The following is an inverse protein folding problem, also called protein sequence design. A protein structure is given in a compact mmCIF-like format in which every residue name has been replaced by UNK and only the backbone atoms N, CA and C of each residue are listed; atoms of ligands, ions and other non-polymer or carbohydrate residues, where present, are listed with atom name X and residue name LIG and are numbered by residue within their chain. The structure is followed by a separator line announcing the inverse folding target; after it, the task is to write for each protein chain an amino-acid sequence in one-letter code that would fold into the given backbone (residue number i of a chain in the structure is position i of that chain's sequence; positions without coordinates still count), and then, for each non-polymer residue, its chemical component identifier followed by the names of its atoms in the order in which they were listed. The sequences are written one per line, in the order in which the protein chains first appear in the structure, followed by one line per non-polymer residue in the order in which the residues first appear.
data_IF_195222131349
#
_entry.id   IF_195222131349
#
_cell.length_a   1.000
_cell.length_b   1.000
_cell.length_c   1.000
_cell.angle_alpha   90.00
_cell.angle_beta   90.00
_cell.angle_gamma   90.00
#
_symmetry.space_group_name_H-M   'P 1'
#
loop_
_entity.id
_entity.type
_entity.pdbx_description
1 polymer ?
#
# COMPACT_ATOMS: atom_id res chain seq x y z
N UNK A 1 -22.92 -13.20 26.50
CA UNK A 1 -22.06 -11.92 26.09
C UNK A 1 -20.45 -12.43 25.78
N UNK A 2 -19.61 -12.81 27.12
CA UNK A 2 -17.88 -13.05 26.99
C UNK A 2 -17.50 -13.90 25.55
N UNK A 3 -18.44 -14.98 25.24
CA UNK A 3 -18.31 -16.03 24.19
C UNK A 3 -18.05 -15.35 22.76
N UNK A 4 -19.09 -14.48 22.56
CA UNK A 4 -19.17 -13.33 21.45
C UNK A 4 -17.98 -12.38 21.48
N UNK A 5 -17.41 -12.23 22.10
CA UNK A 5 -16.30 -10.97 21.99
C UNK A 5 -14.74 -11.84 21.80
N UNK A 6 -14.90 -13.36 22.38
CA UNK A 6 -13.43 -13.72 21.99
C UNK A 6 -13.16 -14.38 20.64
N UNK A 7 -14.72 -14.40 19.76
CA UNK A 7 -14.92 -15.12 18.15
C UNK A 7 -14.43 -13.95 17.49
N UNK A 8 -14.79 -12.56 17.96
CA UNK A 8 -15.26 -10.96 16.83
C UNK A 8 -13.16 -10.78 16.80
N UNK A 9 -12.25 -11.27 18.12
CA UNK A 9 -11.04 -10.90 17.94
C UNK A 9 -10.34 -11.85 17.63
N UNK A 10 -10.79 -13.00 17.78
CA UNK A 10 -9.84 -13.68 16.51
C UNK A 10 -10.31 -14.39 15.14
N UNK A 11 -11.39 -13.63 14.86
CA UNK A 11 -11.88 -13.91 13.36
C UNK A 11 -10.61 -12.13 12.90
N UNK A 12 -10.29 -11.14 13.72
CA UNK A 12 -10.04 -9.86 13.50
C UNK A 12 -8.04 -10.15 13.11
N UNK A 13 -7.76 -10.80 14.27
CA UNK A 13 -6.47 -11.22 13.91
C UNK A 13 -6.04 -12.02 12.94
N UNK A 14 -6.93 -12.70 12.02
CA UNK A 14 -6.47 -13.63 11.23
C UNK A 14 -6.17 -13.07 9.62
N UNK A 15 -7.44 -11.76 9.52
CA UNK A 15 -7.65 -10.88 8.69
C UNK A 15 -6.05 -9.99 8.53
N UNK A 16 -5.47 -9.46 9.40
CA UNK A 16 -4.18 -9.29 9.29
C UNK A 16 -2.90 -9.68 8.94
N UNK A 17 -3.26 -11.27 8.47
CA UNK A 17 -1.78 -11.62 8.19
C UNK A 17 -1.87 -11.36 6.54
N UNK A 18 -2.97 -11.29 5.77
CA UNK A 18 -3.13 -10.95 4.49
C UNK A 18 -2.05 -9.94 3.24
N UNK A 19 -2.00 -8.77 4.39
CA UNK A 19 -1.30 -7.62 4.20
C UNK A 19 0.54 -7.75 3.70
N UNK A 20 1.23 -8.98 3.98
CA UNK A 20 2.52 -8.90 4.27
C UNK A 20 2.78 -9.08 2.52
N UNK A 21 2.00 -9.74 2.11
CA UNK A 21 2.83 -10.12 0.34
C UNK A 21 2.70 -9.12 -0.93
N UNK A 22 2.46 -7.92 -0.63
CA UNK A 22 2.74 -6.63 -1.35
C UNK A 22 4.24 -6.66 -2.27
N UNK A 23 5.00 -7.13 -2.10
CA UNK A 23 6.21 -6.70 -2.17
C UNK A 23 6.68 -8.01 -3.74
N UNK A 24 5.82 -8.55 -4.41
CA UNK A 24 6.22 -8.77 -5.49
C UNK A 24 6.68 -8.52 -6.86
N UNK A 25 7.13 -7.34 -6.63
CA UNK A 25 7.28 -6.71 -8.20
C UNK A 25 9.16 -7.00 -7.57
N UNK A 26 9.46 -7.97 -8.48
CA UNK A 26 10.96 -7.75 -8.88
C UNK A 26 11.45 -6.91 -10.38
N UNK A 27 12.38 -6.13 -9.86
CA UNK A 27 12.99 -5.60 -10.81
C UNK A 27 13.83 -6.65 -11.98
N UNK A 28 13.88 -6.11 -13.28
CA UNK A 28 14.77 -7.31 -14.17
C UNK A 28 15.99 -6.27 -15.10
N UNK A 29 16.53 -6.39 -14.69
CA UNK A 29 17.76 -5.72 -15.29
C UNK A 29 18.35 -6.53 -16.62
N UNK A 30 18.51 -6.02 -17.51
CA UNK A 30 19.11 -6.76 -18.89
C UNK A 30 20.59 -6.31 -18.37
N UNK A 31 21.26 -7.28 -18.07
CA UNK A 31 23.10 -7.40 -18.41
C UNK A 31 23.47 -7.11 -19.12
N UNK A 32 22.69 -7.60 -20.36
CA UNK A 32 23.54 -7.74 -21.93
C UNK A 32 23.67 -6.30 -22.45
N UNK A 33 25.15 -6.39 -23.24
CA UNK A 33 26.01 -5.16 -23.29
C UNK A 33 25.93 -4.28 -22.47
N UNK A 34 25.85 -4.39 -20.84
CA UNK A 34 25.60 -3.40 -20.05
C UNK A 34 27.19 -2.54 -19.92
N UNK A 35 27.73 -1.49 -19.80
CA UNK A 35 29.30 -1.63 -19.39
C UNK A 35 28.98 -1.47 -17.69
N UNK A 36 28.47 -1.47 -17.11
CA UNK A 36 28.66 -0.97 -16.11
C UNK A 36 27.76 -2.62 -15.03
N UNK A 37 27.61 -3.57 -15.92
CA UNK A 37 27.44 -4.82 -15.38
C UNK A 37 27.92 -5.08 -13.92
N UNK A 38 28.83 -4.73 -13.93
CA UNK A 38 29.89 -5.21 -12.45
C UNK A 38 28.82 -4.82 -11.49
N UNK A 39 28.02 -3.52 -11.13
CA UNK A 39 28.48 -2.86 -10.14
C UNK A 39 26.56 -2.91 -10.24
N UNK A 40 25.96 -3.73 -11.11
CA UNK A 40 24.25 -3.41 -11.12
C UNK A 40 23.93 -4.31 -9.61
N UNK A 41 24.44 -4.98 -8.79
CA UNK A 41 23.67 -5.77 -7.65
C UNK A 41 23.90 -4.29 -6.65
N UNK A 42 25.18 -3.69 -7.05
CA UNK A 42 25.11 -1.95 -5.93
C UNK A 42 24.06 -1.45 -5.89
N UNK A 43 24.23 -1.10 -6.95
CA UNK A 43 22.89 -0.13 -7.91
C UNK A 43 21.82 -0.36 -7.52
N UNK A 44 21.47 -1.78 -8.17
CA UNK A 44 20.10 -2.49 -7.80
C UNK A 44 19.83 -1.59 -5.97
N UNK A 45 20.64 -2.13 -4.88
CA UNK A 45 20.23 -1.96 -3.62
C UNK A 45 19.77 -0.60 -3.58
N UNK A 46 20.98 0.20 -3.38
CA UNK A 46 21.03 1.59 -3.56
C UNK A 46 19.98 2.17 -4.19
N UNK A 47 19.09 1.73 -5.68
CA UNK A 47 17.96 2.36 -6.27
C UNK A 47 16.72 1.98 -5.78
N UNK A 48 16.58 0.61 -5.33
CA UNK A 48 15.75 0.24 -4.06
C UNK A 48 15.61 1.02 -2.69
N UNK A 49 16.27 1.76 -2.19
CA UNK A 49 16.60 2.67 -1.24
C UNK A 49 15.86 3.65 -1.50
N UNK A 50 16.57 4.25 -2.71
CA UNK A 50 15.85 5.53 -3.13
C UNK A 50 14.73 5.72 -3.66
N UNK A 51 13.86 4.66 -4.32
CA UNK A 51 12.54 4.45 -4.79
C UNK A 51 11.76 4.45 -3.47
N UNK A 52 12.09 3.53 -2.55
CA UNK A 52 10.90 3.19 -1.22
C UNK A 52 10.93 4.77 -0.57
N UNK A 53 12.18 6.02 -0.34
CA UNK A 53 12.29 6.87 0.42
C UNK A 53 11.56 8.03 -0.78
N UNK A 54 11.30 8.11 -1.99
CA UNK A 54 10.60 8.49 -3.20
C UNK A 54 9.31 8.55 -3.12
N UNK A 55 9.14 7.23 -3.08
CA UNK A 55 7.42 6.72 -2.57
C UNK A 55 7.02 7.01 -1.55
N UNK A 56 7.35 7.22 -0.60
CA UNK A 56 6.89 7.56 1.21
C UNK A 56 6.69 6.34 1.79
N UNK A 57 7.04 5.13 1.18
CA UNK A 57 7.12 3.62 1.64
C UNK A 57 5.81 3.41 1.74
N UNK A 58 5.15 2.03 0.72
CA UNK A 58 4.16 1.68 0.60
C UNK A 58 3.12 1.67 1.54
N UNK A 59 3.76 1.16 3.01
CA UNK A 59 3.20 0.64 4.01
C UNK A 59 1.90 2.27 4.76
N UNK A 60 3.13 2.79 4.40
CA UNK A 60 3.21 4.31 5.40
C UNK A 60 2.23 4.94 4.13
N UNK A 61 2.14 4.95 3.02
CA UNK A 61 0.72 5.53 2.29
C UNK A 61 -0.07 4.93 2.80
N UNK A 62 -0.43 3.64 2.53
CA UNK A 62 -1.59 3.07 2.51
C UNK A 62 -2.34 2.94 4.00
N UNK A 63 -1.01 3.35 5.25
CA UNK A 63 -2.10 3.57 6.42
C UNK A 63 -2.18 4.72 6.36
N UNK A 64 -1.98 5.81 5.90
CA UNK A 64 -3.01 7.00 5.73
C UNK A 64 -3.84 7.05 5.04
N UNK A 65 -3.65 6.37 4.00
CA UNK A 65 -5.23 6.32 2.72
C UNK A 65 -6.28 5.62 3.27
N UNK A 66 -5.80 4.55 4.68
CA UNK A 66 -7.01 3.45 5.02
C UNK A 66 -7.20 4.78 5.91
N UNK A 67 -6.73 5.56 7.21
CA UNK A 67 -7.21 6.43 7.76
C UNK A 67 -8.02 7.24 7.19
N UNK A 68 -7.88 8.00 6.10
CA UNK A 68 -8.79 9.27 5.66
C UNK A 68 -9.54 8.56 5.14
N UNK A 69 -9.53 7.74 4.59
CA UNK A 69 -10.79 7.26 4.06
C UNK A 69 -11.57 6.54 4.61
N UNK A 70 -11.37 6.03 6.43
CA UNK A 70 -12.32 5.41 6.94
C UNK A 70 -12.82 6.62 7.57
N UNK A 71 -12.38 7.43 8.12
CA UNK A 71 -12.64 8.92 8.43
C UNK A 71 -13.61 9.69 7.95
N UNK A 72 -13.55 9.89 6.29
CA UNK A 72 -14.46 10.28 5.64
C UNK A 72 -15.72 9.28 5.44
N UNK A 73 -15.87 8.05 5.19
CA UNK A 73 -16.47 7.13 5.08
C UNK A 73 -17.37 7.02 6.25
N UNK A 74 -16.97 7.06 7.52
CA UNK A 74 -17.45 7.46 8.65
C UNK A 74 -18.59 8.50 8.58
N UNK A 75 -18.21 9.38 8.35
CA UNK A 75 -18.51 10.70 8.27
C UNK A 75 -20.12 10.41 7.25
N UNK A 76 -19.53 9.86 6.15
CA UNK A 76 -20.81 9.93 5.00
C UNK A 76 -21.87 8.72 5.75
N UNK A 77 -21.71 7.45 6.00
CA UNK A 77 -22.24 6.63 6.36
C UNK A 77 -22.83 7.15 8.01
N UNK A 78 -22.20 7.94 8.48
CA UNK A 78 -23.18 8.24 9.79
C UNK A 78 -24.58 9.44 9.21
N UNK A 79 -24.15 10.24 8.27
CA UNK A 79 -25.21 10.62 7.56
C UNK A 79 -26.31 9.95 6.67
N UNK A 80 -25.94 8.89 6.28
CA UNK A 80 -26.92 7.86 5.06
C UNK A 80 -27.71 7.19 6.86
N UNK A 81 -26.61 6.64 7.69
CA UNK A 81 -27.37 6.08 8.86
C UNK A 81 -28.45 6.80 9.47
N UNK A 82 -28.19 7.84 9.34
CA UNK A 82 -29.03 9.08 10.69
C UNK A 82 -30.66 8.87 10.00
N UNK A 83 -30.90 8.89 8.94
CA UNK A 83 -31.73 8.61 7.97
C UNK A 83 -32.58 7.34 8.40
N UNK A 84 -31.63 6.29 8.38
CA UNK A 84 -32.38 5.09 8.62
C UNK A 84 -32.24 4.67 10.54
N UNK A 85 -32.07 5.47 11.24
CA UNK A 85 -32.05 5.70 12.65
C UNK A 85 -30.82 4.63 13.50
N UNK A 86 -30.19 4.22 12.43
CA UNK A 86 -28.92 3.88 13.12
C UNK A 86 -27.64 4.76 12.30
N UNK A 87 -27.08 5.77 13.31
CA UNK A 87 -25.74 6.35 12.63
C UNK A 87 -24.51 5.59 13.13
N UNK A 88 -24.65 5.07 14.14
CA UNK A 88 -23.33 4.43 14.66
C UNK A 88 -23.23 3.24 13.57
N UNK A 89 -23.99 2.45 13.25
CA UNK A 89 -24.10 1.43 12.48
C UNK A 89 -23.39 2.04 10.54
N UNK A 90 -23.83 2.74 10.59
CA UNK A 90 -23.81 3.49 9.42
C UNK A 90 -22.11 4.30 9.19
N UNK A 91 -22.08 4.51 10.37
CA UNK A 91 -20.33 4.94 10.56
C UNK A 91 -19.71 4.18 10.59
N UNK A 92 -19.79 2.79 10.85
CA UNK A 92 -19.03 1.84 11.43
C UNK A 92 -18.64 1.26 9.98
N UNK A 93 -19.63 0.91 9.09
CA UNK A 93 -19.57 0.18 7.66
C UNK A 93 -18.81 1.05 6.81
N UNK A 94 -19.47 2.26 6.60
CA UNK A 94 -18.45 3.71 5.73
C UNK A 94 -17.33 3.62 6.13
N UNK A 95 -16.43 3.68 7.33
CA UNK A 95 -15.46 3.33 8.07
C UNK A 95 -15.11 2.45 7.33
N UNK A 96 -15.15 1.10 7.33
CA UNK A 96 -14.95 -0.21 6.80
C UNK A 96 -14.64 -0.17 5.46
N UNK A 97 -15.77 0.78 4.81
CA UNK A 97 -15.63 0.23 3.12
C UNK A 97 -14.38 1.69 2.95
N UNK A 98 -14.25 2.60 3.83
CA UNK A 98 -13.90 3.81 2.89
C UNK A 98 -12.23 3.79 3.11
N UNK A 99 -11.90 3.05 4.67
CA UNK A 99 -10.71 2.64 5.27
C UNK A 99 -10.21 1.62 4.32
N UNK A 100 -10.71 0.81 3.26
CA UNK A 100 -10.28 -0.17 2.56
C UNK A 100 -10.56 0.49 1.25
N UNK A 101 -10.76 1.44 0.45
CA UNK A 101 -11.04 1.91 -0.49
C UNK A 101 -9.58 3.11 -0.62
N UNK A 102 -9.98 3.38 0.49
CA UNK A 102 -8.33 4.71 0.65
C UNK A 102 -7.01 4.14 0.82
N UNK A 103 -7.18 2.74 1.51
CA UNK A 103 -5.55 2.37 1.57
C UNK A 103 -5.39 1.63 0.49
N UNK A 104 -6.14 1.19 -0.35
CA UNK A 104 -5.61 0.38 -1.95
C UNK A 104 -5.29 1.40 -2.85
N UNK A 105 -6.36 2.61 -3.24
CA UNK A 105 -5.68 3.74 -3.82
C UNK A 105 -4.73 3.87 -3.47
N UNK A 106 -4.25 4.69 -2.51
CA UNK A 106 -3.02 5.09 -1.57
C UNK A 106 -1.77 3.80 -2.44
N UNK A 107 -1.68 2.75 -1.75
CA UNK A 107 -0.96 1.69 -1.75
C UNK A 107 -0.49 1.62 -3.35
N UNK A 108 -1.52 1.77 -3.96
CA UNK A 108 -1.47 1.10 -5.84
C UNK A 108 -0.45 2.58 -6.58
N UNK A 109 -0.71 3.86 -5.98
CA UNK A 109 -0.17 5.20 -6.26
C UNK A 109 1.28 5.53 -5.89
N UNK A 110 1.75 4.70 -4.89
CA UNK A 110 2.96 4.72 -4.11
C UNK A 110 3.69 3.36 -4.65
N UNK A 111 2.87 1.84 -5.45
CA UNK A 111 3.94 1.03 -5.56
C UNK A 111 4.38 2.08 -7.18
N UNK A 112 3.72 2.35 -7.86
CA UNK A 112 3.39 3.15 -9.08
C UNK A 112 4.90 4.05 -9.32
N UNK A 113 4.68 4.78 -8.17
CA UNK A 113 6.24 5.84 -7.93
C UNK A 113 7.15 5.24 -7.86
N UNK A 114 6.87 4.48 -6.69
CA UNK A 114 8.33 2.84 -6.29
C UNK A 114 9.16 3.18 -7.68
N UNK A 115 8.02 2.10 -9.07
CA UNK A 115 8.37 1.33 -10.08
C UNK A 115 9.12 2.82 -10.94
N UNK A 116 8.91 4.01 -10.67
CA UNK A 116 9.44 4.82 -11.90
C UNK A 116 10.73 5.46 -11.17
N UNK A 117 10.17 5.68 -9.90
CA UNK A 117 12.08 5.84 -9.23
C UNK A 117 12.42 5.05 -9.46
N UNK A 118 12.72 4.14 -8.95
CA UNK A 118 13.36 2.68 -9.10
C UNK A 118 14.06 2.52 -10.72
N UNK A 119 12.98 2.62 -12.02
CA UNK A 119 13.83 2.27 -13.20
C UNK A 119 14.56 3.95 -13.74
N UNK A 120 14.28 5.15 -13.11
CA UNK A 120 14.76 6.25 -13.30
C UNK A 120 16.09 6.26 -12.47
N UNK A 121 16.19 5.59 -11.40
CA UNK A 121 17.53 5.64 -10.57
C UNK A 121 18.47 4.81 -11.61
N UNK A 122 18.18 3.38 -11.88
CA UNK A 122 19.26 2.55 -13.02
C UNK A 122 19.56 3.14 -14.57
N UNK A 123 18.34 3.63 -14.64
CA UNK A 123 18.59 3.86 -16.11
C UNK A 123 20.17 5.64 -16.25
N UNK A 124 19.69 6.26 -15.34
CA UNK A 124 20.88 7.38 -14.74
C UNK A 124 21.80 7.21 -14.78
N UNK A 125 22.14 5.47 -13.68
CA UNK A 125 23.24 4.39 -13.83
C UNK A 125 23.45 4.06 -15.19
N UNK A 126 22.90 4.03 -16.25
CA UNK A 126 23.55 3.16 -17.58
C UNK A 126 22.57 2.08 -17.78
N UNK A 127 21.72 1.33 -16.87
CA UNK A 127 21.50 0.01 -16.63
C UNK A 127 20.04 0.27 -17.35
N UNK A 128 19.78 -0.76 -18.19
CA UNK A 128 18.16 -1.20 -18.93
C UNK A 128 17.83 -2.46 -18.15
N UNK A 129 16.28 -1.57 -17.67
CA UNK A 129 15.03 -1.86 -16.71
C UNK A 129 13.93 -2.39 -17.78
N UNK A 130 14.35 -3.83 -17.77
CA UNK A 130 12.87 -4.51 -18.62
C UNK A 130 11.38 -4.13 -18.14
N UNK A 131 11.27 -3.58 -17.13
CA UNK A 131 9.84 -3.62 -16.49
C UNK A 131 9.45 -3.15 -15.61
#
# INVERSE_FOLDING_TARGET
MKKFTTSIVFIGSTLLSGCYSYGGWQPTVDSYNDPNAYRINQDMAECKQLASQASGGTAKETAIGAGTGALLGAAGGAIIGAFTGSPGTGAAIGAAAGGFGGGAKQGFSSEEAYKRSYSSCMRNRGHHTIN
#
